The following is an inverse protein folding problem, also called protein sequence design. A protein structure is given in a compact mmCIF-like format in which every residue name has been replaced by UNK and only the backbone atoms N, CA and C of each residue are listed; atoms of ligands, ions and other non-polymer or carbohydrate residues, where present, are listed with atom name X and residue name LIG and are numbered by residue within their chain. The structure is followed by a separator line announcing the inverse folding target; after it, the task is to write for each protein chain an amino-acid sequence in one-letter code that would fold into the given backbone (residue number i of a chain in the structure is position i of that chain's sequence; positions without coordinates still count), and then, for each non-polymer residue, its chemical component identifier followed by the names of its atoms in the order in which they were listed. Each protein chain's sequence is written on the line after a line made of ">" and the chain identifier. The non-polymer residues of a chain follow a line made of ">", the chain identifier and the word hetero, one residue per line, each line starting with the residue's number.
data_IF_554178222906
#
_entry.id   IF_554178222906
#
_cell.length_a   1.000
_cell.length_b   1.000
_cell.length_c   1.000
_cell.angle_alpha   90.00
_cell.angle_beta   90.00
_cell.angle_gamma   90.00
#
_symmetry.space_group_name_H-M   'P 1'
#
loop_
_entity.id
_entity.type
_entity.pdbx_description
1 polymer ?
#
# COMPACT_ATOMS: atom_id res chain seq x y z
N UNK A 1 16.97 67.63 -4.51
CA UNK A 1 15.45 67.13 -4.97
C UNK A 1 15.36 65.84 -4.90
N UNK A 2 14.77 65.29 -4.03
CA UNK A 2 12.91 65.51 -3.30
C UNK A 2 12.34 64.13 -4.57
N UNK A 3 12.00 63.50 -4.13
CA UNK A 3 11.34 61.44 -4.19
C UNK A 3 9.79 62.88 -5.15
N UNK A 4 9.18 61.54 -5.50
CA UNK A 4 8.40 60.23 -5.19
C UNK A 4 8.47 59.42 -6.44
N UNK A 5 8.07 58.43 -6.86
CA UNK A 5 7.65 56.69 -6.20
C UNK A 5 6.65 56.19 -7.19
N UNK A 6 6.60 54.92 -7.03
CA UNK A 6 6.02 53.97 -7.00
C UNK A 6 6.39 52.01 -7.11
N UNK A 7 6.51 52.01 -6.31
CA UNK A 7 6.32 50.13 -6.01
C UNK A 7 4.76 50.19 -5.97
N UNK A 8 4.45 48.74 -6.66
CA UNK A 8 2.98 48.18 -6.37
C UNK A 8 3.72 47.09 -5.71
N UNK A 9 3.57 46.71 -4.77
CA UNK A 9 3.27 45.01 -4.05
C UNK A 9 2.16 44.39 -4.43
N UNK A 10 2.27 43.70 -5.24
CA UNK A 10 1.53 42.47 -5.70
C UNK A 10 1.48 41.71 -4.75
N UNK A 11 1.23 42.04 -3.28
CA UNK A 11 0.17 40.31 -2.57
C UNK A 11 -1.21 40.69 -2.91
N UNK A 12 -1.58 39.98 -3.77
CA UNK A 12 -3.49 39.94 -3.83
C UNK A 12 -4.22 40.21 -2.09
N UNK A 13 -4.29 41.38 -1.53
CA UNK A 13 -5.39 41.57 -0.82
C UNK A 13 -6.53 40.40 -0.97
N UNK A 14 -7.08 39.85 0.04
CA UNK A 14 -8.33 39.32 -0.20
C UNK A 14 -9.28 40.38 0.48
N UNK A 15 -10.32 40.95 -0.14
CA UNK A 15 -11.40 41.99 -0.52
C UNK A 15 -12.28 40.77 0.95
N UNK A 16 -13.09 41.57 1.86
CA UNK A 16 -14.34 40.97 2.72
C UNK A 16 -15.35 40.82 2.03
N UNK A 17 -16.17 39.62 2.46
CA UNK A 17 -17.09 39.42 2.29
C UNK A 17 -17.93 39.31 1.08
N UNK A 18 -18.82 38.09 0.29
CA UNK A 18 -20.04 38.19 0.19
C UNK A 18 -19.71 39.14 -1.63
N UNK A 19 -19.09 37.77 -2.70
CA UNK A 19 -20.98 37.33 -3.64
C UNK A 19 -20.16 35.94 -3.82
N UNK A 20 -21.27 34.53 -4.24
CA UNK A 20 -20.88 33.48 -4.37
C UNK A 20 -20.50 33.16 -5.51
N UNK A 21 -18.82 32.45 -5.72
CA UNK A 21 -18.29 32.36 -6.59
C UNK A 21 -18.97 30.82 -6.61
N UNK A 22 -19.38 30.56 -7.95
CA UNK A 22 -18.87 28.70 -7.75
C UNK A 22 -17.79 28.29 -8.56
N UNK A 23 -16.58 28.76 -8.16
CA UNK A 23 -15.40 28.58 -8.51
C UNK A 23 -14.63 27.09 -7.53
N UNK A 24 -15.47 26.82 -6.62
CA UNK A 24 -14.91 25.78 -5.63
C UNK A 24 -15.55 24.81 -6.40
N UNK A 25 -16.14 24.38 -7.21
CA UNK A 25 -16.51 23.00 -8.07
C UNK A 25 -15.81 22.61 -9.00
N UNK A 26 -14.35 22.54 -8.45
CA UNK A 26 -13.73 21.82 -9.15
C UNK A 26 -14.58 20.57 -10.03
N UNK A 27 -14.08 20.89 -11.54
CA UNK A 27 -15.18 19.53 -11.86
C UNK A 27 -14.23 18.18 -11.55
N UNK A 28 -14.57 17.56 -10.87
CA UNK A 28 -13.92 16.17 -10.73
C UNK A 28 -13.65 15.64 -12.01
N UNK A 29 -12.51 15.28 -12.38
CA UNK A 29 -12.30 14.88 -13.83
C UNK A 29 -13.38 13.44 -13.66
N UNK A 30 -13.98 13.43 -15.06
CA UNK A 30 -14.29 12.35 -14.99
C UNK A 30 -13.29 11.07 -15.05
N UNK A 31 -13.83 9.99 -14.28
CA UNK A 31 -12.94 8.80 -14.10
C UNK A 31 -12.10 8.29 -15.16
N UNK A 32 -11.54 8.84 -15.85
CA UNK A 32 -10.92 8.11 -16.52
C UNK A 32 -10.77 7.03 -16.57
N UNK A 33 -11.18 5.78 -17.41
CA UNK A 33 -10.46 4.56 -17.34
C UNK A 33 -9.70 4.84 -18.20
N UNK A 34 -8.34 5.05 -17.50
CA UNK A 34 -7.55 4.42 -18.34
C UNK A 34 -7.13 3.37 -18.65
N UNK A 35 -7.43 2.90 -20.05
CA UNK A 35 -7.59 1.90 -20.30
C UNK A 35 -6.07 1.15 -19.92
N UNK A 36 -6.59 -0.19 -19.29
CA UNK A 36 -5.25 -0.62 -18.48
C UNK A 36 -3.97 -1.25 -19.23
N UNK A 37 -3.02 -0.50 -18.91
CA UNK A 37 -1.51 -0.53 -18.88
C UNK A 37 -0.96 -0.17 -17.63
N UNK A 38 -1.29 -0.53 -16.87
CA UNK A 38 -0.35 -0.16 -15.63
C UNK A 38 -0.55 -1.03 -14.65
N UNK A 39 1.06 -0.51 -14.32
CA UNK A 39 1.59 -1.83 -12.87
C UNK A 39 0.40 -2.28 -12.01
N UNK A 40 0.25 -3.59 -11.85
CA UNK A 40 -0.73 -4.14 -10.83
C UNK A 40 -0.11 -4.59 -9.50
N UNK A 41 -0.83 -4.52 -8.11
CA UNK A 41 -0.03 -4.68 -7.10
C UNK A 41 -0.87 -6.22 -6.93
N UNK A 42 -0.35 -7.38 -6.54
CA UNK A 42 -0.90 -8.73 -5.84
C UNK A 42 -0.01 -9.01 -4.87
N UNK A 43 -1.10 -9.36 -3.89
CA UNK A 43 -0.73 -9.86 -2.39
C UNK A 43 -0.48 -11.18 -2.61
N UNK A 44 -0.07 -11.88 -2.15
CA UNK A 44 0.21 -13.23 -1.67
C UNK A 44 -0.14 -13.80 -0.45
N UNK A 45 -0.81 -14.66 -0.27
CA UNK A 45 -1.05 -15.58 1.52
C UNK A 45 0.19 -15.67 1.55
N UNK A 46 -0.52 -15.03 3.08
CA UNK A 46 0.54 -15.38 4.10
C UNK A 46 1.46 -16.83 4.12
N UNK A 47 2.79 -17.23 3.85
CA UNK A 47 3.67 -18.60 3.67
C UNK A 47 4.02 -18.62 5.15
N UNK A 48 3.91 -19.79 5.94
CA UNK A 48 5.44 -19.99 7.22
C UNK A 48 6.43 -20.40 6.03
N UNK A 49 7.35 -19.59 7.10
CA UNK A 49 9.19 -20.14 6.33
C UNK A 49 9.67 -21.26 6.32
N UNK A 50 8.72 -22.61 6.73
CA UNK A 50 9.12 -23.89 7.27
C UNK A 50 7.99 -24.87 6.95
N UNK A 51 7.23 -24.83 5.44
CA UNK A 51 6.71 -25.54 4.54
C UNK A 51 6.47 -24.82 3.68
N UNK A 52 7.38 -25.98 2.33
CA UNK A 52 7.10 -25.86 1.06
C UNK A 52 5.68 -25.76 0.79
N UNK A 53 4.64 -25.64 0.30
CA UNK A 53 3.49 -26.40 0.03
C UNK A 53 3.80 -27.62 -1.44
N UNK A 54 3.20 -28.67 -1.14
CA UNK A 54 3.04 -29.80 -1.74
C UNK A 54 2.98 -29.61 -3.20
N UNK A 55 3.71 -29.74 -4.08
CA UNK A 55 3.67 -29.22 -5.51
C UNK A 55 2.05 -29.61 -6.11
N UNK A 56 1.31 -28.39 -6.32
CA UNK A 56 -0.19 -28.55 -7.11
C UNK A 56 -1.48 -28.71 -6.21
N UNK A 57 -0.96 -27.96 -5.09
CA UNK A 57 -1.92 -27.63 -4.29
C UNK A 57 -1.89 -26.26 -3.95
N UNK A 58 -2.92 -25.47 -4.32
CA UNK A 58 -3.15 -24.22 -3.82
C UNK A 58 -2.90 -23.84 -2.30
N UNK A 59 -2.15 -22.63 -1.91
CA UNK A 59 -1.95 -22.79 -0.71
C UNK A 59 -2.85 -22.10 0.09
N UNK A 60 -3.76 -23.26 0.88
CA UNK A 60 -4.53 -22.60 1.81
C UNK A 60 -4.02 -21.15 2.59
N UNK A 61 -4.74 -20.24 2.81
CA UNK A 61 -4.54 -19.04 3.34
C UNK A 61 -4.67 -19.27 5.40
N UNK A 62 -2.98 -20.19 5.50
CA UNK A 62 -2.95 -20.29 7.24
C UNK A 62 -3.33 -18.86 7.59
N UNK A 63 -3.99 -19.69 8.37
CA UNK A 63 -4.38 -18.82 9.83
C UNK A 63 -3.48 -18.16 11.01
N UNK A 64 -2.78 -17.02 10.94
CA UNK A 64 -1.65 -16.81 11.65
C UNK A 64 -1.39 -16.90 13.21
N UNK A 65 -0.86 -18.07 13.63
CA UNK A 65 -1.08 -18.48 15.15
C UNK A 65 -0.56 -17.44 16.33
N UNK A 66 0.08 -16.70 17.10
CA UNK A 66 0.31 -16.05 18.19
C UNK A 66 2.06 -16.62 18.12
N UNK A 67 3.02 -16.31 18.17
CA UNK A 67 4.34 -16.79 18.16
C UNK A 67 4.79 -17.25 16.67
N UNK A 68 4.37 -17.23 16.17
CA UNK A 68 4.39 -18.15 14.92
C UNK A 68 5.33 -16.99 14.03
N UNK A 69 6.41 -17.63 13.22
CA UNK A 69 6.57 -16.77 12.16
C UNK A 69 6.30 -16.82 10.77
N UNK A 70 5.77 -15.49 10.61
CA UNK A 70 4.95 -15.73 8.76
C UNK A 70 5.33 -14.58 7.93
N UNK A 71 4.85 -14.82 6.97
CA UNK A 71 5.81 -13.90 5.67
C UNK A 71 4.78 -13.68 4.84
N UNK A 72 4.42 -12.89 4.44
CA UNK A 72 3.63 -12.20 3.26
C UNK A 72 4.40 -11.60 2.15
N UNK A 73 3.96 -11.98 0.55
CA UNK A 73 4.40 -11.37 -0.58
C UNK A 73 3.69 -10.42 -0.85
N UNK A 74 4.37 -9.36 -1.05
CA UNK A 74 3.59 -8.13 -1.98
C UNK A 74 4.49 -8.42 -3.50
N UNK A 75 3.79 -8.42 -4.48
CA UNK A 75 4.68 -8.04 -5.93
C UNK A 75 3.68 -7.25 -7.11
N UNK A 76 4.37 -6.68 -7.87
CA UNK A 76 3.98 -6.03 -8.89
C UNK A 76 4.88 -6.25 -10.03
N UNK A 77 4.18 -6.01 -11.08
CA UNK A 77 4.70 -6.44 -12.28
C UNK A 77 4.82 -4.89 -13.07
N UNK A 78 6.36 -4.32 -13.50
CA UNK A 78 6.56 -3.04 -13.93
C UNK A 78 7.01 -2.98 -15.09
N UNK A 79 6.82 -2.49 -16.19
CA UNK A 79 7.61 -2.11 -17.37
C UNK A 79 8.78 -0.75 -16.92
N UNK A 80 8.67 0.02 -15.82
CA UNK A 80 9.76 0.92 -15.15
C UNK A 80 10.14 0.97 -14.31
N UNK A 81 10.78 -0.48 -13.86
CA UNK A 81 11.28 -1.20 -12.40
C UNK A 81 11.86 0.38 -11.36
N UNK A 82 12.93 1.04 -12.29
CA UNK A 82 13.60 2.18 -11.64
C UNK A 82 12.95 3.35 -11.45
N UNK A 83 11.90 3.27 -11.72
CA UNK A 83 10.79 4.54 -11.68
C UNK A 83 9.49 4.10 -10.49
N UNK A 84 9.50 2.86 -10.30
CA UNK A 84 8.42 2.40 -9.44
C UNK A 84 9.11 2.05 -7.92
N UNK A 85 8.34 2.30 -7.11
CA UNK A 85 8.52 1.70 -5.13
C UNK A 85 7.47 0.88 -5.07
N UNK A 86 8.21 -0.06 -4.44
CA UNK A 86 7.12 -1.30 -3.72
C UNK A 86 7.41 -1.09 -2.00
N UNK A 87 6.59 -0.86 -1.13
CA UNK A 87 6.36 -0.42 0.13
C UNK A 87 5.53 -1.17 0.91
N UNK A 88 5.57 -1.32 2.18
CA UNK A 88 4.53 -1.23 3.22
C UNK A 88 4.53 -0.53 4.43
N UNK A 89 3.33 -0.37 4.90
CA UNK A 89 2.87 0.31 5.60
C UNK A 89 1.88 -0.67 6.85
N UNK A 90 2.23 0.11 7.99
CA UNK A 90 1.23 -0.42 9.14
C UNK A 90 0.43 0.70 9.46
N UNK A 91 -1.03 0.77 9.43
CA UNK A 91 -1.94 1.63 9.86
C UNK A 91 -1.26 3.59 9.41
N UNK A 92 -1.09 3.48 8.35
CA UNK A 92 -0.49 5.01 7.41
C UNK A 92 0.96 4.70 8.56
N UNK A 93 1.81 4.13 8.79
CA UNK A 93 3.27 4.60 9.16
C UNK A 93 4.21 3.36 8.54
N UNK A 94 5.37 3.74 8.57
CA UNK A 94 6.45 2.55 8.39
C UNK A 94 6.80 1.60 9.04
N UNK A 95 6.76 0.18 8.72
CA UNK A 95 6.34 -0.51 9.68
C UNK A 95 7.78 -0.43 10.71
N UNK A 96 8.51 -0.43 10.92
CA UNK A 96 9.86 -0.13 11.57
C UNK A 96 9.44 0.51 12.49
N UNK A 97 8.54 1.69 12.26
CA UNK A 97 8.30 2.62 13.53
C UNK A 97 7.33 1.99 14.70
N UNK A 98 6.69 0.90 13.98
CA UNK A 98 5.46 0.61 14.57
C UNK A 98 5.45 -0.70 15.93
N UNK A 99 6.36 -1.37 15.14
CA UNK A 99 6.31 -2.82 15.36
C UNK A 99 8.18 -3.47 15.46
N UNK A 100 8.41 -4.04 16.58
CA UNK A 100 9.88 -4.37 16.37
C UNK A 100 9.94 -5.62 15.56
N UNK A 101 9.00 -6.42 15.70
CA UNK A 101 8.86 -7.74 15.71
C UNK A 101 8.46 -7.85 13.84
N UNK A 102 7.94 -6.92 13.41
CA UNK A 102 7.75 -6.86 12.00
C UNK A 102 8.72 -5.85 10.88
N UNK A 103 9.05 -6.58 10.16
CA UNK A 103 9.89 -6.19 9.38
C UNK A 103 9.78 -6.40 7.92
N UNK A 104 10.06 -5.14 7.50
CA UNK A 104 10.31 -5.28 5.27
C UNK A 104 11.26 -5.66 5.06
N UNK A 105 11.13 -6.69 4.18
CA UNK A 105 12.02 -7.18 3.18
C UNK A 105 13.08 -6.13 2.37
N UNK A 106 13.96 -6.53 1.69
CA UNK A 106 14.74 -6.19 0.65
C UNK A 106 13.50 -6.35 -1.00
N UNK A 107 13.52 -5.36 -1.53
CA UNK A 107 12.99 -5.53 -2.96
C UNK A 107 13.78 -6.66 -3.79
N UNK A 108 13.05 -7.26 -4.02
CA UNK A 108 13.80 -8.44 -5.23
C UNK A 108 13.04 -8.18 -6.85
N UNK A 109 13.89 -8.23 -7.81
CA UNK A 109 13.38 -8.23 -8.73
C UNK A 109 13.71 -9.25 -10.04
N UNK A 110 12.51 -9.95 -10.27
CA UNK A 110 12.78 -10.92 -11.63
C UNK A 110 12.42 -10.70 -12.82
N UNK A 111 13.41 -10.47 -13.85
CA UNK A 111 12.68 -10.84 -15.48
C UNK A 111 11.77 -11.33 -16.03
N UNK A 112 10.72 -10.70 -16.41
CA UNK A 112 10.12 -11.47 -17.08
C UNK A 112 9.32 -11.19 -18.41
N UNK A 113 10.24 -11.46 -19.63
CA UNK A 113 10.71 -11.18 -20.76
C UNK A 113 10.38 -9.55 -20.73
N UNK A 114 9.53 -8.22 -21.09
CA UNK A 114 9.28 -7.29 -21.42
C UNK A 114 9.02 -6.28 -20.14
N UNK A 115 8.77 -7.15 -18.73
CA UNK A 115 8.71 -6.30 -17.58
C UNK A 115 9.33 -7.15 -16.25
N UNK A 116 9.47 -6.39 -15.32
CA UNK A 116 10.19 -6.93 -14.14
C UNK A 116 8.94 -7.07 -13.13
N UNK A 117 9.27 -8.30 -12.41
CA UNK A 117 8.45 -8.50 -11.18
C UNK A 117 9.34 -8.31 -9.98
N UNK A 118 8.67 -6.70 -8.80
CA UNK A 118 8.70 -6.50 -8.14
C UNK A 118 8.41 -7.16 -7.46
N UNK A 119 9.12 -7.71 -6.06
CA UNK A 119 8.69 -8.34 -4.57
C UNK A 119 9.50 -7.86 -3.79
N UNK A 120 8.46 -7.84 -2.57
CA UNK A 120 8.95 -7.09 -1.24
C UNK A 120 7.81 -8.00 -0.66
N UNK A 121 8.53 -8.73 0.77
CA UNK A 121 7.79 -9.46 1.94
C UNK A 121 7.66 -8.65 3.15
N UNK A 122 6.99 -8.69 3.61
CA UNK A 122 7.00 -8.41 4.61
C UNK A 122 6.66 -9.30 5.50
N UNK A 123 7.36 -9.39 6.72
CA UNK A 123 8.06 -10.61 7.49
C UNK A 123 7.51 -10.35 9.27
N UNK A 124 6.80 -11.69 9.96
CA UNK A 124 6.70 -11.62 10.85
C UNK A 124 7.72 -12.07 12.06
N UNK A 125 8.40 -11.90 12.75
CA UNK A 125 9.53 -12.83 13.26
C UNK A 125 8.67 -13.46 14.40
N UNK A 126 7.58 -12.78 15.44
CA UNK A 126 6.75 -13.41 16.37
C UNK A 126 5.38 -12.87 16.12
N UNK A 127 4.27 -13.64 15.29
CA UNK A 127 3.23 -12.99 15.24
C UNK A 127 2.36 -12.58 16.22
N UNK A 128 1.58 -11.81 16.68
CA UNK A 128 0.74 -11.19 17.58
C UNK A 128 -0.64 -10.79 17.65
N UNK A 129 -1.38 -10.90 18.56
CA UNK A 129 -2.61 -10.07 18.32
C UNK A 129 -2.82 -8.46 18.03
N UNK A 130 -1.43 -8.23 17.96
CA UNK A 130 -1.66 -6.59 17.65
C UNK A 130 -1.29 -6.82 16.08
N UNK A 131 -0.92 -7.60 15.42
CA UNK A 131 -0.60 -7.92 14.33
C UNK A 131 -1.80 -7.88 13.10
N UNK A 132 -2.55 -8.62 14.20
CA UNK A 132 -4.49 -8.83 13.53
C UNK A 132 -5.14 -7.88 13.43
N UNK A 133 -4.87 -6.43 14.45
CA UNK A 133 -5.11 -5.03 14.51
C UNK A 133 -4.56 -4.45 13.66
N UNK A 134 -3.24 -4.52 13.34
CA UNK A 134 -2.84 -3.19 12.54
C UNK A 134 -3.18 -3.36 10.97
N UNK A 135 -3.50 -2.71 10.74
CA UNK A 135 -3.84 -2.09 9.30
C UNK A 135 -2.32 -2.27 8.14
N UNK A 136 -2.39 -3.81 7.45
CA UNK A 136 -1.05 -3.69 7.35
C UNK A 136 -1.30 -3.17 5.29
N UNK A 137 -0.65 -2.40 4.58
CA UNK A 137 -1.06 -1.85 3.52
C UNK A 137 0.36 -2.12 2.54
N UNK A 138 0.40 -2.84 1.47
CA UNK A 138 1.34 -2.37 0.20
C UNK A 138 0.84 -1.70 -0.40
N UNK A 139 1.77 -0.98 -1.12
CA UNK A 139 1.86 0.28 -1.71
C UNK A 139 2.33 0.43 -2.69
N UNK A 140 2.14 0.51 -3.91
CA UNK A 140 2.64 0.73 -5.77
C UNK A 140 3.00 1.96 -5.56
N UNK A 141 3.86 2.27 -5.89
CA UNK A 141 3.63 3.94 -6.70
C UNK A 141 4.91 3.88 -7.62
N UNK A 142 4.03 4.09 -9.27
CA UNK A 142 4.47 4.19 -10.24
C UNK A 142 4.31 5.66 -11.30
N UNK A 143 5.10 5.37 -12.05
CA UNK A 143 4.46 6.63 -13.34
C UNK A 143 3.35 6.62 -13.93
N UNK A 144 2.60 4.72 -13.91
CA UNK A 144 1.07 4.88 -14.14
C UNK A 144 0.00 5.25 -12.75
N UNK A 145 0.53 5.46 -12.24
CA UNK A 145 -0.35 5.74 -10.75
C UNK A 145 -0.01 5.36 -9.61
N UNK A 146 -0.79 4.85 -8.30
CA UNK A 146 -1.18 4.54 -7.04
C UNK A 146 -1.65 3.09 -7.07
N UNK A 147 -1.69 2.19 -6.63
CA UNK A 147 -2.55 1.05 -6.76
C UNK A 147 -1.84 0.32 -5.00
N UNK A 148 -2.95 0.07 -3.60
CA UNK A 148 -2.55 0.16 -2.73
C UNK A 148 -3.51 -1.15 -2.45
N UNK A 149 -3.02 -2.17 -2.24
CA UNK A 149 -3.79 -3.05 -1.38
C UNK A 149 -3.47 -3.87 0.15
N UNK A 150 -4.70 -3.82 0.93
CA UNK A 150 -4.85 -4.34 2.39
C UNK A 150 -4.77 -5.96 2.83
N UNK A 151 -3.46 -6.08 3.33
CA UNK A 151 -3.17 -7.46 4.13
C UNK A 151 -4.61 -7.74 4.80
N UNK A 152 -5.23 -8.85 4.63
CA UNK A 152 -6.52 -9.47 4.77
C UNK A 152 -5.71 -10.87 5.57
N UNK A 153 -5.91 -11.08 6.76
CA UNK A 153 -5.73 -12.29 7.55
C UNK A 153 -7.20 -13.00 7.63
N UNK A 154 -7.00 -14.67 7.45
CA UNK A 154 -7.48 -15.37 7.45
C UNK A 154 -8.11 -15.23 8.90
N UNK A 155 -9.49 -15.51 9.29
CA UNK A 155 -10.19 -15.15 11.10
C UNK A 155 -10.55 -16.74 11.03
N UNK A 156 -9.79 -17.21 12.18
CA UNK A 156 -10.95 -18.44 12.45
C UNK A 156 -12.47 -18.47 12.52
N UNK A 157 -13.09 -19.55 11.65
CA UNK A 157 -14.42 -19.01 11.92
C UNK A 157 -14.30 -19.64 13.15
N UNK A 158 -15.79 -18.76 13.56
CA UNK A 158 -16.22 -19.48 14.99
C UNK A 158 -17.24 -20.45 14.59
N UNK A 159 -17.40 -21.70 13.99
CA UNK A 159 -18.04 -23.21 13.76
C UNK A 159 -18.24 -23.24 15.34
N UNK A 160 -19.34 -22.60 16.19
CA UNK A 160 -19.58 -22.72 17.57
C UNK A 160 -20.67 -23.92 17.24
N UNK A 161 -20.51 -24.56 18.29
CA UNK A 161 -21.92 -25.99 18.41
C UNK A 161 -22.56 -24.98 19.19
N UNK A 162 -23.96 -25.33 18.80
CA UNK A 162 -25.11 -24.93 19.45
C UNK A 162 -25.76 -26.35 18.97
N UNK A 163 -26.44 -27.37 19.36
CA UNK A 163 -27.73 -27.63 20.12
C UNK A 163 -27.51 -28.71 20.89
N UNK A 164 -27.20 -29.01 22.49
CA UNK A 164 -28.92 -28.71 23.50
C UNK A 164 -29.80 -29.71 23.23
#
# INVERSE_FOLDING_TARGET
>A
MLQPGAQPHLYPQCPPVAWCCPCCAAPSPPAAQVRGGGDVLRLHPPFLPHSPPPQGVSPSPLEPHPGSKVSVSCEAESAHPDLTLLYWLGNGSFVEQLQPNVREGAVREEERGSLVTLRRDLHFNSFSFQDLRTNFTCVLLSPFGVDVRELKWATPSNEGGETG
#
